data_IF_414232630294
#
_entry.id   IF_414232630294
#
_cell.length_a   1.000
_cell.length_b   1.000
_cell.length_c   1.000
_cell.angle_alpha   90.00
_cell.angle_beta   90.00
_cell.angle_gamma   90.00
#
_symmetry.space_group_name_H-M   'P 1'
#
loop_
_entity.id
_entity.type
_entity.pdbx_description
1 polymer ?
#
# COMPACT_ATOMS: atom_id res chain seq x y z
N UNK A 1 -30.99 -82.26 -13.42
CA UNK A 1 -30.28 -81.90 -12.27
C UNK A 1 -29.18 -80.78 -12.83
N UNK A 2 -28.73 -79.77 -12.36
CA UNK A 2 -27.94 -78.99 -13.13
C UNK A 2 -27.48 -77.94 -11.90
N UNK A 3 -26.56 -78.79 -11.06
CA UNK A 3 -25.41 -77.49 -10.35
C UNK A 3 -24.84 -78.68 -9.74
N UNK A 4 -23.18 -78.80 -10.73
CA UNK A 4 -22.03 -78.62 -9.89
C UNK A 4 -20.71 -79.03 -10.58
N UNK A 5 -20.92 -77.68 -11.46
CA UNK A 5 -19.55 -77.39 -12.43
C UNK A 5 -19.05 -76.36 -13.03
N UNK A 6 -18.99 -75.63 -11.99
CA UNK A 6 -18.23 -74.33 -11.86
C UNK A 6 -17.69 -74.08 -10.97
N UNK A 7 -16.43 -74.67 -10.75
CA UNK A 7 -15.17 -74.17 -9.50
C UNK A 7 -13.60 -74.87 -9.67
N UNK A 8 -13.06 -75.09 -11.08
CA UNK A 8 -11.69 -74.95 -11.17
C UNK A 8 -11.81 -74.76 -12.88
N UNK A 9 -11.82 -73.18 -12.85
CA UNK A 9 -11.30 -72.79 -14.71
C UNK A 9 -9.77 -72.36 -13.52
N UNK A 10 -8.44 -72.78 -14.34
CA UNK A 10 -7.69 -71.82 -14.45
C UNK A 10 -7.63 -70.22 -14.12
N UNK A 11 -7.15 -69.64 -13.54
CA UNK A 11 -7.02 -68.35 -13.53
C UNK A 11 -6.17 -67.85 -15.48
N UNK A 12 -7.07 -67.34 -16.28
CA UNK A 12 -6.21 -66.67 -17.50
C UNK A 12 -5.42 -65.28 -16.70
N UNK A 13 -4.31 -65.62 -17.49
CA UNK A 13 -2.91 -64.66 -16.98
C UNK A 13 -3.82 -62.86 -17.14
N UNK A 14 -4.75 -62.74 -18.19
CA UNK A 14 -5.39 -61.12 -17.92
C UNK A 14 -6.07 -60.94 -16.77
N UNK A 15 -7.12 -61.87 -16.25
CA UNK A 15 -7.70 -62.28 -14.58
C UNK A 15 -7.04 -62.13 -13.71
N UNK A 16 -5.24 -62.47 -13.42
CA UNK A 16 -4.23 -62.29 -12.30
C UNK A 16 -4.11 -60.81 -12.68
N UNK A 17 -3.67 -60.27 -13.98
CA UNK A 17 -3.26 -59.08 -13.55
C UNK A 17 -4.61 -57.89 -13.86
N UNK A 18 -5.82 -58.29 -13.80
CA UNK A 18 -6.64 -57.18 -13.70
C UNK A 18 -6.98 -57.44 -12.26
N UNK A 19 -7.19 -58.69 -11.38
CA UNK A 19 -6.62 -58.75 -9.85
C UNK A 19 -5.66 -57.51 -9.18
N UNK A 20 -4.34 -57.91 -9.53
CA UNK A 20 -3.55 -57.49 -9.41
C UNK A 20 -3.68 -55.91 -8.91
N UNK A 21 -3.91 -55.21 -10.32
CA UNK A 21 -4.19 -54.10 -10.88
C UNK A 21 -5.19 -53.59 -9.92
N UNK A 22 -6.90 -54.31 -9.46
CA UNK A 22 -7.64 -53.90 -8.59
C UNK A 22 -6.76 -53.74 -7.08
N UNK A 23 -6.37 -54.78 -6.86
CA UNK A 23 -5.98 -54.78 -5.17
C UNK A 23 -4.79 -53.64 -4.90
N UNK A 24 -3.60 -53.14 -5.87
CA UNK A 24 -3.10 -52.14 -5.67
C UNK A 24 -4.07 -50.87 -6.25
N UNK A 25 -4.91 -50.66 -6.85
CA UNK A 25 -5.92 -49.65 -6.35
C UNK A 25 -6.65 -49.40 -5.26
N UNK A 26 -7.16 -50.53 -4.82
CA UNK A 26 -8.03 -50.41 -3.08
C UNK A 26 -6.53 -50.14 -2.60
N UNK A 27 -5.57 -50.55 -1.93
CA UNK A 27 -5.09 -50.58 -1.43
C UNK A 27 -4.19 -49.04 -1.39
N UNK A 28 -4.17 -48.63 -2.37
CA UNK A 28 -3.49 -46.97 -2.74
C UNK A 28 -4.59 -45.88 -2.07
N UNK A 29 -5.70 -46.26 -2.73
CA UNK A 29 -7.08 -45.50 -2.03
C UNK A 29 -7.52 -45.69 -0.35
N UNK A 30 -7.40 -46.37 0.19
CA UNK A 30 -7.14 -47.36 1.44
C UNK A 30 -6.10 -46.53 2.02
N UNK A 31 -5.17 -46.30 2.05
CA UNK A 31 -3.70 -45.71 2.33
C UNK A 31 -3.83 -44.13 2.44
N UNK A 32 -4.32 -43.70 1.45
CA UNK A 32 -4.42 -41.92 1.23
C UNK A 32 -5.44 -41.17 1.43
N UNK A 33 -6.83 -42.22 1.73
CA UNK A 33 -8.01 -41.92 2.89
C UNK A 33 -7.45 -41.93 4.30
N UNK A 34 -6.60 -42.97 4.55
CA UNK A 34 -6.51 -43.13 6.11
C UNK A 34 -5.58 -41.81 6.34
N UNK A 35 -4.01 -42.04 5.71
CA UNK A 35 -3.25 -40.57 5.86
C UNK A 35 -4.28 -39.48 6.12
N UNK A 36 -5.20 -39.22 4.85
CA UNK A 36 -5.71 -37.74 4.44
C UNK A 36 -6.51 -37.57 6.03
N UNK A 37 -7.17 -38.15 6.66
CA UNK A 37 -8.01 -38.80 8.02
C UNK A 37 -7.49 -38.38 9.08
N UNK A 38 -5.91 -39.19 9.54
CA UNK A 38 -5.02 -39.00 9.97
C UNK A 38 -4.51 -37.40 10.13
N UNK A 39 -4.21 -36.76 8.72
CA UNK A 39 -3.32 -35.56 8.94
C UNK A 39 -4.97 -34.49 8.93
N UNK A 40 -6.38 -35.07 8.84
CA UNK A 40 -7.24 -33.98 9.14
C UNK A 40 -7.86 -33.94 10.50
N UNK A 41 -7.34 -35.40 11.51
CA UNK A 41 -8.13 -35.43 12.85
C UNK A 41 -6.78 -34.74 13.65
N UNK A 42 -5.36 -34.90 13.34
CA UNK A 42 -4.27 -34.15 14.37
C UNK A 42 -4.78 -32.67 14.55
N UNK A 43 -5.25 -32.43 16.09
CA UNK A 43 -5.10 -31.11 16.28
C UNK A 43 -3.90 -30.59 16.73
N UNK A 44 -2.82 -30.81 16.82
CA UNK A 44 -1.65 -30.23 16.97
C UNK A 44 -1.01 -29.48 15.31
N UNK A 45 -1.93 -29.80 14.15
CA UNK A 45 -1.67 -29.20 13.29
C UNK A 45 -2.62 -27.81 12.50
N UNK A 46 -3.62 -27.59 13.40
CA UNK A 46 -4.63 -26.46 13.61
C UNK A 46 -3.80 -25.58 15.26
N UNK A 47 -2.71 -26.02 15.69
CA UNK A 47 -1.85 -25.20 16.84
C UNK A 47 -1.00 -24.75 15.77
N UNK A 48 -0.45 -25.37 15.28
CA UNK A 48 1.08 -25.18 14.91
C UNK A 48 0.76 -24.23 13.69
N UNK A 49 -0.60 -24.27 12.94
CA UNK A 49 -0.85 -22.60 12.42
C UNK A 49 -1.24 -21.40 13.19
N UNK A 50 -1.97 -21.37 13.80
CA UNK A 50 -1.71 -20.99 14.93
C UNK A 50 -0.75 -20.08 16.05
N UNK A 51 0.32 -21.19 16.29
CA UNK A 51 1.74 -20.81 17.07
C UNK A 51 3.17 -20.00 16.01
N UNK A 52 2.39 -20.08 14.16
CA UNK A 52 3.27 -19.49 13.20
C UNK A 52 2.32 -18.34 12.90
N UNK A 53 1.98 -17.09 13.80
CA UNK A 53 1.59 -15.64 13.65
C UNK A 53 2.73 -14.83 13.44
N UNK A 54 3.19 -14.89 12.57
CA UNK A 54 4.56 -13.60 12.71
C UNK A 54 3.72 -12.72 12.50
N UNK A 55 4.16 -11.48 13.82
CA UNK A 55 3.56 -10.23 13.90
C UNK A 55 4.99 -9.50 14.43
N UNK A 56 5.02 -8.37 13.26
CA UNK A 56 5.66 -7.01 12.97
C UNK A 56 4.97 -6.10 13.59
N UNK A 57 5.98 -5.33 14.45
CA UNK A 57 5.67 -3.97 15.03
C UNK A 57 6.51 -2.73 14.22
N UNK A 58 6.11 -1.86 13.75
CA UNK A 58 6.75 -0.53 13.45
C UNK A 58 6.00 0.42 13.94
N UNK A 59 6.78 1.35 14.35
CA UNK A 59 6.83 2.70 14.24
C UNK A 59 7.61 3.67 14.05
N UNK A 60 7.10 5.15 13.86
CA UNK A 60 7.24 6.57 13.49
C UNK A 60 7.95 7.34 14.54
N UNK A 61 8.60 8.02 14.61
CA UNK A 61 8.94 9.27 15.21
C UNK A 61 9.74 10.12 14.67
N UNK A 62 9.44 11.51 14.61
CA UNK A 62 10.33 12.75 13.95
C UNK A 62 11.07 13.48 15.18
N UNK A 63 11.06 12.50 16.33
CA UNK A 63 12.07 13.17 17.70
C UNK A 63 12.55 11.60 17.89
N UNK A 64 13.56 11.44 17.49
CA UNK A 64 14.45 10.11 17.67
C UNK A 64 14.97 9.94 18.87
N UNK A 65 15.51 11.29 19.45
CA UNK A 65 16.39 11.67 20.01
C UNK A 65 14.96 11.48 21.85
N UNK A 66 14.17 11.76 21.62
CA UNK A 66 13.66 12.06 22.43
C UNK A 66 13.34 10.71 22.97
N UNK A 67 13.15 9.31 22.32
CA UNK A 67 12.62 8.13 22.60
C UNK A 67 13.38 7.35 23.48
N UNK A 68 13.07 6.56 24.59
CA UNK A 68 13.82 5.83 26.21
C UNK A 68 14.75 4.96 25.30
N UNK A 69 15.73 4.82 25.85
CA UNK A 69 16.44 3.77 25.48
C UNK A 69 16.09 2.31 25.31
N UNK A 70 14.94 1.87 26.62
CA UNK A 70 14.52 1.06 26.85
C UNK A 70 13.65 0.73 25.48
N UNK A 71 12.96 1.38 25.00
CA UNK A 71 12.31 0.95 23.70
C UNK A 71 13.28 0.95 22.63
N UNK A 72 14.40 1.56 22.36
CA UNK A 72 15.32 1.50 20.86
C UNK A 72 16.02 0.03 21.07
N UNK A 73 16.07 -0.58 22.11
CA UNK A 73 16.71 -1.45 22.24
C UNK A 73 15.57 -2.83 21.76
N UNK A 74 14.16 -2.72 21.89
CA UNK A 74 12.76 -3.58 21.52
C UNK A 74 12.56 -3.33 19.71
N UNK A 75 13.52 -2.37 19.32
CA UNK A 75 13.14 -1.65 17.85
C UNK A 75 14.89 -1.74 17.30
N UNK A 76 14.78 -2.78 17.36
CA UNK A 76 16.62 -3.12 16.66
C UNK A 76 16.95 -2.56 15.06
N UNK A 77 15.96 -2.75 14.06
CA UNK A 77 16.16 -2.12 13.02
C UNK A 77 15.41 -1.01 12.44
N UNK A 78 16.27 0.25 12.23
CA UNK A 78 15.60 1.91 12.23
C UNK A 78 15.89 2.01 11.05
N UNK A 79 14.84 2.76 9.91
CA UNK A 79 15.24 3.27 8.76
C UNK A 79 15.06 4.77 8.48
N UNK A 80 16.17 5.95 8.31
CA UNK A 80 15.76 7.01 8.45
C UNK A 80 15.04 7.23 7.00
N UNK A 81 13.96 8.13 7.46
CA UNK A 81 13.52 8.10 6.17
C UNK A 81 13.40 9.88 5.79
N UNK A 82 14.41 10.30 4.54
CA UNK A 82 14.79 11.95 4.24
C UNK A 82 13.35 12.49 3.62
N UNK A 83 13.67 13.48 2.96
CA UNK A 83 13.06 13.99 2.03
C UNK A 83 12.78 13.72 0.49
N UNK A 84 11.45 13.64 0.35
CA UNK A 84 11.65 12.66 -0.99
C UNK A 84 12.65 14.18 -2.08
N UNK A 85 13.18 12.94 -3.28
CA UNK A 85 13.98 13.66 -4.00
C UNK A 85 12.89 14.20 -5.15
N UNK A 86 13.40 14.73 -6.20
CA UNK A 86 12.91 15.55 -7.15
C UNK A 86 11.95 14.48 -8.26
N UNK A 87 12.38 13.29 -8.84
CA UNK A 87 11.79 12.21 -8.79
C UNK A 87 10.52 11.68 -8.16
N UNK A 88 10.85 12.03 -6.60
CA UNK A 88 10.02 10.94 -5.88
C UNK A 88 9.14 12.90 -5.44
N UNK A 89 9.14 13.84 -5.79
CA UNK A 89 8.13 15.00 -5.31
C UNK A 89 7.65 14.86 -6.83
N UNK A 90 7.95 14.70 -7.85
CA UNK A 90 7.19 14.60 -9.46
C UNK A 90 5.89 13.28 -9.46
N UNK A 91 6.34 12.15 -8.77
CA UNK A 91 5.45 11.29 -8.27
C UNK A 91 4.55 11.16 -7.40
N UNK A 92 4.44 11.99 -6.52
CA UNK A 92 4.23 12.41 -5.58
C UNK A 92 2.82 13.57 -6.07
N UNK A 93 3.75 14.48 -6.76
CA UNK A 93 2.73 15.44 -7.38
C UNK A 93 1.28 14.98 -8.06
N UNK A 94 2.24 13.92 -8.88
CA UNK A 94 1.04 13.10 -9.86
C UNK A 94 -0.04 12.20 -8.95
N UNK A 95 0.34 11.86 -7.75
CA UNK A 95 -0.59 11.20 -7.34
C UNK A 95 -1.67 11.74 -6.70
N UNK A 96 -1.17 12.88 -6.02
CA UNK A 96 -2.16 13.90 -5.29
C UNK A 96 -2.91 14.85 -6.39
N UNK A 97 -2.15 15.06 -7.58
CA UNK A 97 -3.15 15.47 -8.55
C UNK A 97 -3.84 14.53 -9.56
N UNK A 98 -3.87 13.70 -9.52
CA UNK A 98 -4.32 12.30 -10.31
C UNK A 98 -5.80 12.33 -10.40
N UNK A 99 -6.56 12.71 -9.33
CA UNK A 99 -8.74 12.59 -9.64
C UNK A 99 -8.82 14.43 -9.56
N UNK A 100 -7.87 15.49 -9.20
CA UNK A 100 -7.71 16.96 -9.36
C UNK A 100 -8.02 17.42 -10.66
N UNK A 101 -9.23 18.80 -11.09
CA UNK A 101 -9.27 19.03 -12.53
C UNK A 101 -8.06 20.35 -12.40
N UNK A 102 -7.04 19.51 -13.41
CA UNK A 102 -5.61 19.96 -13.82
C UNK A 102 -5.72 20.75 -14.91
N UNK A 103 -5.05 21.60 -15.18
CA UNK A 103 -4.67 22.16 -16.95
C UNK A 103 -3.70 20.86 -17.20
N UNK A 104 -4.36 20.47 -18.34
CA UNK A 104 -3.20 20.11 -19.30
C UNK A 104 -2.04 20.27 -19.87
N UNK A 105 -1.64 21.78 -19.15
CA UNK A 105 -0.18 22.64 -19.83
C UNK A 105 0.15 22.62 -18.55
N UNK A 106 0.38 21.69 -17.36
CA UNK A 106 0.77 21.83 -16.20
C UNK A 106 1.89 21.25 -16.14
N UNK A 107 3.27 21.63 -15.66
CA UNK A 107 4.45 20.85 -15.96
C UNK A 107 4.94 20.52 -14.36
N UNK A 108 4.56 19.32 -14.24
CA UNK A 108 4.84 18.69 -13.02
C UNK A 108 6.18 18.48 -12.45
N UNK A 109 7.32 18.22 -13.53
CA UNK A 109 8.39 18.04 -13.38
C UNK A 109 9.15 19.42 -12.84
N UNK A 110 8.68 21.12 -13.21
CA UNK A 110 8.98 21.82 -12.62
C UNK A 110 8.43 22.66 -11.92
N UNK A 111 7.40 22.12 -10.95
CA UNK A 111 6.66 22.45 -9.67
C UNK A 111 7.87 21.39 -9.15
N UNK A 112 8.04 20.56 -9.01
CA UNK A 112 9.03 19.82 -8.55
C UNK A 112 10.45 19.87 -8.38
N UNK A 113 10.92 20.69 -9.16
CA UNK A 113 12.08 21.35 -9.13
C UNK A 113 11.83 22.58 -8.55
N UNK A 114 10.66 23.32 -8.30
CA UNK A 114 10.63 24.18 -7.19
C UNK A 114 10.67 23.88 -5.91
N UNK A 115 9.59 22.94 -5.79
CA UNK A 115 9.53 22.52 -4.47
C UNK A 115 10.81 21.48 -3.69
N UNK A 116 11.89 22.27 -3.53
CA UNK A 116 13.12 21.53 -3.02
C UNK A 116 12.96 21.58 -1.58
N UNK A 117 13.19 20.62 -0.93
CA UNK A 117 12.80 20.52 0.69
C UNK A 117 11.47 20.73 0.83
N UNK A 118 10.37 20.21 -0.02
CA UNK A 118 9.08 20.20 0.44
C UNK A 118 8.70 18.84 0.98
N UNK A 119 8.49 18.57 2.25
CA UNK A 119 7.79 16.91 3.02
C UNK A 119 6.73 16.51 1.91
N UNK A 120 6.49 15.37 1.51
CA UNK A 120 4.41 14.91 1.00
C UNK A 120 3.92 15.77 1.66
N UNK A 121 3.57 16.10 2.87
CA UNK A 121 2.33 17.03 3.56
C UNK A 121 2.67 18.66 2.88
N UNK A 122 3.65 18.73 2.57
CA UNK A 122 4.06 20.24 2.18
C UNK A 122 3.61 20.36 0.59
N UNK A 123 3.96 19.18 0.31
CA UNK A 123 3.05 19.57 -1.35
C UNK A 123 1.99 19.05 -1.21
N UNK A 124 1.23 18.30 -0.37
CA UNK A 124 -0.15 18.80 -0.34
C UNK A 124 -0.69 19.63 -0.60
N UNK A 125 -0.59 20.54 0.72
CA UNK A 125 -1.10 21.43 1.24
C UNK A 125 -0.81 22.68 0.15
N UNK A 126 0.51 22.46 -0.30
CA UNK A 126 0.50 23.65 -1.66
C UNK A 126 -0.81 23.65 -3.00
N UNK A 127 -0.79 22.21 -2.86
CA UNK A 127 -1.55 21.50 -3.97
C UNK A 127 -3.28 22.19 -3.54
N UNK A 128 -3.03 22.13 -2.35
CA UNK A 128 -4.62 22.45 -2.06
C UNK A 128 -4.86 24.15 -1.73
N UNK A 129 -3.58 24.60 -1.88
CA UNK A 129 -4.03 26.57 -1.62
C UNK A 129 -3.80 26.88 -3.02
N UNK A 130 -3.52 26.03 -4.02
CA UNK A 130 -3.68 26.34 -5.55
C UNK A 130 -5.14 26.08 -6.15
N UNK A 131 -5.57 24.99 -5.47
CA UNK A 131 -7.16 24.46 -5.36
C UNK A 131 -8.07 25.31 -5.23
N UNK A 132 -7.61 26.19 -3.97
CA UNK A 132 -8.72 27.10 -3.13
C UNK A 132 -8.30 28.49 -4.50
N UNK A 133 -7.13 28.86 -4.85
CA UNK A 133 -7.21 30.35 -5.37
C UNK A 133 -8.37 30.16 -6.64
N UNK A 134 -8.52 28.78 -7.23
CA UNK A 134 -9.58 28.44 -8.36
C UNK A 134 -11.39 29.03 -7.88
N UNK A 135 -11.35 28.25 -6.67
CA UNK A 135 -12.66 28.01 -5.71
C UNK A 135 -12.55 29.90 -5.63
N UNK A 136 -11.95 30.66 -4.99
CA UNK A 136 -11.83 31.79 -4.91
C UNK A 136 -12.17 32.80 -5.68
N UNK A 137 -11.87 32.89 -7.38
CA UNK A 137 -11.78 33.35 -8.22
C UNK A 137 -13.45 32.81 -8.70
N UNK A 138 -13.99 32.11 -8.73
CA UNK A 138 -15.45 31.41 -9.14
C UNK A 138 -16.16 31.77 -7.94
N UNK A 139 -16.00 32.18 -6.62
CA UNK A 139 -17.22 32.80 -5.48
C UNK A 139 -17.10 34.43 -6.23
N UNK A 140 -15.68 34.71 -6.37
CA UNK A 140 -15.97 36.21 -6.77
C UNK A 140 -16.32 36.54 -8.16
N UNK A 141 -16.62 35.98 -8.85
CA UNK A 141 -17.08 36.17 -10.39
C UNK A 141 -18.70 35.93 -10.14
N UNK A 142 -19.17 34.90 -9.22
CA UNK A 142 -20.47 34.53 -9.21
C UNK A 142 -21.44 35.69 -8.74
N UNK A 143 -20.62 36.56 -8.13
CA UNK A 143 -21.28 37.97 -7.26
C UNK A 143 -21.56 38.47 -8.15
N UNK A 144 -21.05 39.02 -9.35
CA UNK A 144 -20.90 40.15 -10.53
C UNK A 144 -21.51 39.92 -11.55
N UNK A 145 -21.49 38.71 -12.31
CA UNK A 145 -22.50 38.52 -13.42
C UNK A 145 -22.86 36.91 -13.65
N UNK A 146 -24.64 36.78 -13.83
CA UNK A 146 -25.49 35.49 -13.79
C UNK A 146 -24.95 35.11 -15.66
N UNK A 147 -23.82 34.21 -15.62
CA UNK A 147 -23.79 33.22 -16.94
C UNK A 147 -23.76 31.72 -16.68
N UNK A 148 -24.09 31.18 -17.78
CA UNK A 148 -24.53 29.64 -17.52
C UNK A 148 -23.54 28.23 -17.34
N UNK A 149 -22.54 29.08 -16.98
CA UNK A 149 -21.55 27.91 -16.62
C UNK A 149 -21.16 27.51 -15.43
N UNK A 150 -21.72 26.93 -14.17
CA UNK A 150 -21.23 26.94 -12.97
C UNK A 150 -19.86 25.90 -13.00
N UNK A 151 -19.01 26.15 -13.56
CA UNK A 151 -17.41 25.37 -13.59
C UNK A 151 -16.55 25.85 -12.70
N UNK A 152 -15.85 25.21 -11.38
CA UNK A 152 -14.86 25.82 -11.50
C UNK A 152 -13.96 25.39 -12.92
N UNK A 153 -12.41 26.44 -12.51
CA UNK A 153 -11.85 26.37 -13.59
C UNK A 153 -10.76 25.25 -12.85
N UNK A 154 -10.19 24.75 -14.01
CA UNK A 154 -8.99 23.79 -13.73
C UNK A 154 -7.97 24.03 -13.16
N UNK A 155 -7.15 23.89 -12.00
CA UNK A 155 -6.07 24.37 -11.51
C UNK A 155 -4.72 24.61 -12.78
N UNK A 156 -4.18 26.07 -12.57
CA UNK A 156 -3.10 26.15 -13.77
C UNK A 156 -1.77 26.66 -12.72
N UNK A 157 -0.50 25.92 -14.25
CA UNK A 157 0.61 26.37 -13.74
C UNK A 157 0.97 28.26 -12.94
N UNK A 158 0.00 28.48 -13.08
CA UNK A 158 0.13 29.89 -11.99
C UNK A 158 -0.44 29.90 -10.95
N UNK A 159 -1.19 29.00 -10.61
CA UNK A 159 -1.84 29.29 -9.29
C UNK A 159 -0.81 28.04 -8.37
N UNK A 160 0.25 27.24 -8.91
CA UNK A 160 0.63 26.32 -8.16
C UNK A 160 2.03 26.98 -8.03
N UNK A 161 2.95 27.58 -8.81
CA UNK A 161 3.62 28.50 -9.02
C UNK A 161 3.57 30.00 -7.50
N UNK A 162 2.19 30.47 -7.44
CA UNK A 162 1.62 31.37 -6.52
C UNK A 162 1.49 30.66 -5.26
N UNK A 163 0.72 29.17 -5.03
CA UNK A 163 1.36 28.44 -3.80
C UNK A 163 2.52 28.45 -2.80
N UNK A 164 3.46 27.73 -4.50
CA UNK A 164 4.82 27.85 -4.10
C UNK A 164 5.59 29.10 -3.04
N UNK A 165 5.63 29.97 -3.50
CA UNK A 165 5.76 31.28 -3.26
C UNK A 165 5.19 31.56 -1.40
N UNK A 166 3.98 31.49 -1.48
CA UNK A 166 3.13 31.53 -0.52
C UNK A 166 3.77 30.83 0.54
N UNK A 167 4.27 29.02 0.80
CA UNK A 167 4.62 28.12 1.58
C UNK A 167 5.81 28.23 1.26
N UNK A 168 6.75 28.91 0.65
CA UNK A 168 7.89 29.20 0.97
C UNK A 168 8.14 30.52 1.80
N UNK A 169 7.39 31.32 1.74
CA UNK A 169 7.64 32.61 2.65
C UNK A 169 7.33 32.20 4.22
N UNK A 170 5.79 31.58 3.95
CA UNK A 170 5.72 30.51 5.33
C UNK A 170 6.85 30.05 6.34
N UNK A 171 7.23 29.10 5.48
CA UNK A 171 8.49 28.55 5.95
C UNK A 171 9.70 28.93 6.48
N UNK A 172 10.19 30.26 5.32
CA UNK A 172 11.17 31.11 6.32
C UNK A 172 10.70 31.93 7.61
N UNK A 173 9.42 32.05 7.26
CA UNK A 173 9.42 33.13 8.68
C UNK A 173 9.35 31.90 9.65
N UNK A 174 8.99 30.87 9.67
CA UNK A 174 8.96 29.55 10.30
C UNK A 174 10.11 29.40 11.38
N UNK A 175 11.44 28.88 9.78
CA UNK A 175 12.69 29.04 10.41
C UNK A 175 13.60 29.93 11.05
N UNK A 176 13.36 31.29 10.85
CA UNK A 176 13.57 32.30 11.32
C UNK A 176 12.98 32.52 13.13
N UNK A 177 12.00 31.79 13.02
CA UNK A 177 11.56 32.20 14.64
C UNK A 177 11.84 30.98 15.17
N UNK A 178 12.55 29.89 14.84
CA UNK A 178 12.95 28.72 15.44
C UNK A 178 14.44 28.92 15.89
N UNK A 179 15.14 29.97 14.77
CA UNK A 179 16.93 30.04 15.16
C UNK A 179 16.59 31.08 16.39
N UNK A 180 15.63 31.97 16.18
CA UNK A 180 15.70 33.34 17.93
C UNK A 180 15.67 32.22 19.24
N UNK A 181 14.76 31.09 19.15
CA UNK A 181 14.06 30.50 20.02
C UNK A 181 15.51 29.72 20.47
N UNK A 182 15.95 29.23 19.78
CA UNK A 182 17.28 28.26 20.03
C UNK A 182 18.64 28.68 20.22
N UNK A 183 18.70 30.27 19.82
CA UNK A 183 20.24 31.43 20.47
C UNK A 183 19.30 31.84 21.67
N UNK A 184 18.13 31.52 21.94
CA UNK A 184 17.79 32.24 23.54
C UNK A 184 17.74 30.96 24.59
N UNK A 185 18.08 30.01 24.43
CA UNK A 185 18.24 28.68 25.16
C UNK A 185 19.86 28.37 25.84
#
# INVERSE_FOLDING_TARGET
MVHAEAFSRPLSRNEVVGLIFRLTIFGAVTYFTIKWMVDAIDPTRKQKVEAQKQVIVMGATNRPQDLDSAIMRRMPTRFHINQPALKQREAILKLILKNENVDRHVDLLEVAQETDGFSGSDLKEMCRDAALLCVREYVNSTSEESHDEDEIRPVQQQDLHRAIEKMKKSKDAAFQNVLTHVCLD
#
